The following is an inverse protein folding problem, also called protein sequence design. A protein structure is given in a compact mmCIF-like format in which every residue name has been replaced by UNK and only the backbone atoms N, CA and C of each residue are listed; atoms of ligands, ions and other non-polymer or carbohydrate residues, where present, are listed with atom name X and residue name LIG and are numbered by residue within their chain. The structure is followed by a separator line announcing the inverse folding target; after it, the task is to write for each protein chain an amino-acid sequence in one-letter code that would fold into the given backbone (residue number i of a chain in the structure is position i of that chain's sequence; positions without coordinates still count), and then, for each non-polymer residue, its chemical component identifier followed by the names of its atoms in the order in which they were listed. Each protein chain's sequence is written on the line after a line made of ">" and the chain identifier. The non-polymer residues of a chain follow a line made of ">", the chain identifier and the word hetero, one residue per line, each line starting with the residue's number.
data_IF_792199027116
#
_entry.id   IF_792199027116
#
_cell.length_a   1.000
_cell.length_b   1.000
_cell.length_c   1.000
_cell.angle_alpha   90.00
_cell.angle_beta   90.00
_cell.angle_gamma   90.00
#
_symmetry.space_group_name_H-M   'P 1'
#
loop_
_entity.id
_entity.type
_entity.pdbx_description
1 polymer ?
#
# COMPACT_ATOMS: atom_id res chain seq x y z
N UNK A 1 68.24 30.10 2.14
CA UNK A 1 68.62 31.48 2.48
C UNK A 1 67.40 32.85 2.06
N UNK A 2 66.82 32.89 2.31
CA UNK A 2 66.49 34.08 3.97
C UNK A 2 64.99 34.42 3.96
N UNK A 3 64.53 33.88 4.99
CA UNK A 3 63.92 34.68 5.91
C UNK A 3 62.15 35.37 5.43
N UNK A 4 60.66 35.15 5.45
CA UNK A 4 60.28 35.10 7.01
C UNK A 4 59.82 36.63 7.54
N UNK A 5 58.35 37.19 7.03
CA UNK A 5 58.43 37.95 7.78
C UNK A 5 56.33 37.62 8.05
N UNK A 6 56.11 37.51 8.87
CA UNK A 6 54.28 37.30 9.92
C UNK A 6 53.96 38.83 9.93
N UNK A 7 52.86 39.25 9.58
CA UNK A 7 52.10 40.12 10.10
C UNK A 7 50.52 39.67 10.54
N UNK A 8 50.09 39.07 11.36
CA UNK A 8 49.14 38.84 12.50
C UNK A 8 47.50 39.72 12.05
N UNK A 9 46.57 39.21 12.15
CA UNK A 9 45.30 40.10 12.93
C UNK A 9 44.66 38.77 12.64
N UNK A 10 44.88 38.71 14.26
CA UNK A 10 43.61 37.81 14.89
C UNK A 10 42.28 39.13 15.17
N UNK A 11 41.31 38.00 14.54
CA UNK A 11 39.64 38.49 14.52
C UNK A 11 38.51 37.20 15.16
N UNK A 12 39.01 37.05 16.16
CA UNK A 12 37.76 36.21 16.88
C UNK A 12 36.44 35.72 16.12
N UNK A 13 35.91 34.88 15.55
CA UNK A 13 34.45 34.32 15.93
C UNK A 13 34.63 32.69 16.08
N UNK A 14 34.64 32.08 16.87
CA UNK A 14 33.12 32.14 17.38
C UNK A 14 32.45 31.03 16.95
N UNK A 15 32.53 29.59 18.62
CA UNK A 15 31.90 28.29 17.89
C UNK A 15 30.35 28.97 17.32
N UNK A 16 30.18 28.15 16.54
CA UNK A 16 28.34 27.42 16.27
C UNK A 16 28.23 25.80 16.10
N UNK A 17 28.49 25.39 16.85
CA UNK A 17 28.19 24.44 17.07
C UNK A 17 26.58 24.50 16.29
N UNK A 18 26.20 24.00 15.36
CA UNK A 18 24.09 24.36 15.33
C UNK A 18 23.73 23.53 15.79
N UNK A 19 23.35 23.02 16.51
CA UNK A 19 21.95 22.55 17.59
C UNK A 19 21.54 21.79 16.50
N UNK A 20 21.62 20.54 16.13
CA UNK A 20 21.00 19.46 15.37
C UNK A 20 19.87 19.49 15.90
N UNK A 21 19.39 19.72 16.54
CA UNK A 21 18.08 19.31 16.95
C UNK A 21 16.90 20.58 16.65
N UNK A 22 16.44 20.63 15.30
CA UNK A 22 15.45 20.70 14.45
C UNK A 22 14.82 19.77 14.52
N UNK A 23 14.47 19.12 15.64
CA UNK A 23 13.21 17.69 14.95
C UNK A 23 12.36 18.43 14.37
N UNK A 24 12.13 17.96 12.58
CA UNK A 24 11.53 18.91 12.33
C UNK A 24 9.94 18.34 12.29
N UNK A 25 8.96 19.52 12.71
CA UNK A 25 7.52 18.66 13.53
C UNK A 25 6.88 18.37 12.60
N UNK A 26 6.47 17.18 12.11
CA UNK A 26 5.08 17.06 11.07
C UNK A 26 4.49 17.42 11.38
N UNK A 27 3.55 17.97 9.79
CA UNK A 27 2.73 18.58 9.42
C UNK A 27 1.79 17.95 10.73
N UNK A 28 0.55 19.15 10.59
CA UNK A 28 -0.50 18.87 11.95
C UNK A 28 -1.00 18.12 11.06
N UNK A 29 -1.34 17.58 9.79
CA UNK A 29 -2.59 16.77 9.12
C UNK A 29 -1.81 15.23 9.41
N UNK A 30 -0.27 15.12 9.48
CA UNK A 30 0.36 13.98 9.54
C UNK A 30 0.46 13.52 10.92
N UNK A 31 -0.10 14.80 11.83
CA UNK A 31 0.04 14.19 13.48
C UNK A 31 -1.69 13.46 13.89
N UNK A 32 -2.89 14.62 13.27
CA UNK A 32 -3.79 14.18 13.34
C UNK A 32 -4.11 12.82 12.61
N UNK A 33 -3.98 12.42 11.39
CA UNK A 33 -4.26 11.43 11.11
C UNK A 33 -3.50 10.09 11.46
N UNK A 34 -2.58 10.04 12.16
CA UNK A 34 -1.65 8.98 13.08
C UNK A 34 -2.81 8.98 14.09
N UNK A 35 -3.60 9.97 15.08
CA UNK A 35 -4.53 10.05 16.10
C UNK A 35 -5.67 8.98 15.72
N UNK A 36 -6.24 9.48 14.50
CA UNK A 36 -7.45 8.90 14.12
C UNK A 36 -7.34 7.63 14.30
N UNK A 37 -6.33 7.12 13.48
CA UNK A 37 -5.71 5.82 12.74
C UNK A 37 -5.67 5.15 14.61
N UNK A 38 -4.95 5.64 15.30
CA UNK A 38 -4.53 5.02 16.46
C UNK A 38 -5.79 4.92 17.47
N UNK A 39 -6.78 6.05 17.04
CA UNK A 39 -7.82 5.56 18.26
C UNK A 39 -8.67 4.04 17.32
N UNK A 40 -8.67 4.09 16.04
CA UNK A 40 -9.62 3.40 15.19
C UNK A 40 -9.10 1.86 15.42
N UNK A 41 -7.55 1.61 15.96
CA UNK A 41 -6.67 0.51 16.02
C UNK A 41 -7.15 0.06 17.22
N UNK A 42 -7.27 1.00 18.45
CA UNK A 42 -7.76 0.72 19.61
C UNK A 42 -8.81 0.20 19.50
N UNK A 43 -10.12 0.83 19.13
CA UNK A 43 -11.09 0.07 18.99
C UNK A 43 -11.44 -1.08 18.58
N UNK A 44 -10.73 -1.26 17.47
CA UNK A 44 -10.83 -2.68 17.22
C UNK A 44 -10.11 -4.13 18.03
N UNK A 45 -9.12 -3.81 18.81
CA UNK A 45 -8.43 -4.12 19.56
C UNK A 45 -9.70 -4.64 20.77
N UNK A 46 -10.32 -3.17 21.49
CA UNK A 46 -10.81 -3.34 22.44
C UNK A 46 -12.11 -4.42 21.96
N UNK A 47 -12.56 -4.24 20.71
CA UNK A 47 -14.21 -5.15 20.07
C UNK A 47 -13.53 -6.45 20.33
N UNK A 48 -12.31 -7.38 19.79
CA UNK A 48 -12.43 -8.40 20.03
C UNK A 48 -11.87 -8.67 21.02
N UNK A 49 -12.36 -10.17 21.59
CA UNK A 49 -12.18 -11.10 22.51
C UNK A 49 -10.64 -11.19 22.98
N UNK A 50 -10.37 -11.92 23.99
CA UNK A 50 -8.80 -12.46 23.97
C UNK A 50 -8.21 -13.33 23.34
N UNK A 51 -9.16 -14.41 22.65
CA UNK A 51 -8.80 -15.49 21.19
C UNK A 51 -8.60 -14.81 20.62
N UNK A 52 -9.01 -13.88 19.94
CA UNK A 52 -8.92 -12.94 18.66
C UNK A 52 -7.45 -11.61 18.69
N UNK A 53 -7.46 -11.53 20.03
CA UNK A 53 -6.31 -10.60 20.16
C UNK A 53 -5.18 -10.72 20.48
N UNK A 54 -5.02 -12.02 20.73
CA UNK A 54 -3.55 -12.93 21.04
C UNK A 54 -3.08 -13.43 19.38
N UNK A 55 -4.25 -13.35 18.41
CA UNK A 55 -3.92 -13.96 17.23
C UNK A 55 -4.11 -12.32 16.50
N UNK A 56 -4.46 -11.35 16.62
CA UNK A 56 -4.35 -10.14 15.58
C UNK A 56 -2.68 -9.55 16.21
N UNK A 57 -2.21 -8.96 17.13
CA UNK A 57 -1.43 -8.44 17.60
C UNK A 57 0.12 -9.48 17.62
N UNK A 58 1.16 -8.90 17.16
CA UNK A 58 2.48 -9.20 17.02
C UNK A 58 3.18 -8.28 17.37
N UNK A 59 4.75 -8.56 17.69
CA UNK A 59 5.79 -7.60 17.77
C UNK A 59 5.76 -7.06 16.93
N UNK A 60 6.56 -5.32 16.33
CA UNK A 60 6.57 -4.57 15.93
C UNK A 60 7.76 -5.41 14.42
N UNK A 61 8.81 -5.88 15.31
CA UNK A 61 10.11 -6.72 14.52
C UNK A 61 9.46 -7.61 14.42
N UNK A 62 8.31 -8.79 14.32
CA UNK A 62 7.85 -10.04 13.77
C UNK A 62 8.64 -10.35 12.13
N UNK A 63 9.16 -11.21 12.34
CA UNK A 63 9.16 -11.61 10.58
C UNK A 63 7.69 -11.67 9.59
N UNK A 64 7.11 -11.98 10.39
CA UNK A 64 5.38 -11.48 9.87
C UNK A 64 4.82 -10.76 9.45
N UNK A 65 5.60 -9.38 9.47
CA UNK A 65 5.55 -7.83 9.55
C UNK A 65 5.95 -8.08 7.84
N UNK A 66 6.80 -8.79 7.47
CA UNK A 66 7.53 -9.06 6.15
C UNK A 66 6.93 -10.06 5.09
N UNK A 67 5.72 -10.89 6.03
CA UNK A 67 5.28 -12.06 4.88
C UNK A 67 3.68 -11.72 4.48
N UNK A 68 4.08 -10.74 4.16
CA UNK A 68 2.53 -10.08 2.93
C UNK A 68 2.55 -11.09 1.49
N UNK A 69 0.97 -11.09 1.18
CA UNK A 69 0.96 -11.67 0.20
C UNK A 69 -0.30 -11.02 -0.86
N UNK A 70 -0.30 -10.81 -1.85
CA UNK A 70 -1.26 -11.03 -3.00
C UNK A 70 -2.35 -11.89 -3.47
N UNK A 71 -1.01 -12.60 -3.34
CA UNK A 71 -2.27 -14.32 -3.98
C UNK A 71 -3.11 -15.11 -2.64
N UNK A 72 -3.79 -16.22 -3.28
CA UNK A 72 -4.52 -16.66 -2.26
C UNK A 72 -3.51 -17.69 -1.71
N UNK A 73 -3.89 -18.02 -0.54
CA UNK A 73 -2.23 -18.83 -0.11
C UNK A 73 -3.87 -20.38 0.58
N UNK A 74 -3.14 -21.04 0.51
CA UNK A 74 -4.14 -22.28 0.68
C UNK A 74 -3.49 -22.64 2.02
N UNK A 75 -2.49 -21.88 2.90
CA UNK A 75 -2.48 -22.44 4.49
C UNK A 75 -2.71 -20.79 4.84
N UNK A 76 -3.00 -20.95 6.20
CA UNK A 76 -4.15 -19.83 6.96
C UNK A 76 -2.99 -18.56 7.36
N UNK A 77 -3.03 -17.09 6.00
CA UNK A 77 -2.32 -16.04 6.72
C UNK A 77 -2.57 -15.94 8.20
N UNK A 78 -1.64 -15.42 8.75
CA UNK A 78 -1.96 -14.57 10.34
C UNK A 78 -2.51 -13.70 9.96
N UNK A 79 -2.70 -13.48 11.63
CA UNK A 79 -3.75 -12.73 12.31
C UNK A 79 -5.03 -13.20 11.69
N UNK A 80 -6.16 -12.30 12.15
CA UNK A 80 -7.82 -12.56 12.39
C UNK A 80 -8.68 -12.32 11.02
N UNK A 81 -9.04 -13.54 10.60
CA UNK A 81 -9.76 -12.97 9.36
C UNK A 81 -11.34 -12.68 9.69
N UNK A 82 -11.88 -11.85 8.38
CA UNK A 82 -13.15 -10.59 9.10
C UNK A 82 -14.73 -11.91 8.95
N UNK A 83 -14.08 -12.68 8.42
CA UNK A 83 -15.30 -14.55 8.76
C UNK A 83 -15.42 -14.82 10.35
N UNK A 84 -14.41 -14.94 11.12
CA UNK A 84 -14.10 -15.01 12.61
C UNK A 84 -14.93 -13.80 13.07
N UNK A 85 -14.98 -12.92 12.69
CA UNK A 85 -15.30 -11.21 13.54
C UNK A 85 -17.12 -11.00 13.28
N UNK A 86 -17.78 -11.02 14.67
CA UNK A 86 -19.42 -10.17 14.46
C UNK A 86 -19.34 -9.32 13.42
N UNK A 87 -20.69 -8.64 13.78
CA UNK A 87 -20.76 -7.72 12.49
C UNK A 87 -19.73 -6.16 13.23
N UNK A 88 -20.04 -5.79 14.41
CA UNK A 88 -19.33 -4.69 15.30
C UNK A 88 -17.95 -4.87 15.26
N UNK A 89 -17.09 -5.95 15.09
CA UNK A 89 -16.03 -5.80 14.91
C UNK A 89 -15.41 -5.66 13.26
N UNK A 90 -15.85 -6.32 12.61
CA UNK A 90 -16.16 -5.81 10.90
C UNK A 90 -16.02 -4.44 10.53
N UNK A 91 -17.19 -3.84 11.22
CA UNK A 91 -17.16 -2.14 11.15
C UNK A 91 -15.89 -1.75 11.78
N UNK A 92 -15.56 -1.96 13.07
CA UNK A 92 -14.44 -1.21 13.75
C UNK A 92 -12.74 -1.78 12.47
N UNK A 93 -13.28 -2.72 11.95
CA UNK A 93 -12.01 -3.25 10.91
C UNK A 93 -11.90 -2.46 9.38
N UNK A 94 -12.93 -1.94 9.16
CA UNK A 94 -13.82 -1.31 7.98
C UNK A 94 -13.17 0.48 8.58
N UNK A 95 -13.88 0.93 10.05
CA UNK A 95 -13.64 2.10 10.38
C UNK A 95 -11.86 2.44 9.71
N UNK A 96 -11.24 1.55 10.29
CA UNK A 96 -9.93 1.70 11.09
C UNK A 96 -8.75 1.84 9.11
N UNK A 97 -9.26 0.79 8.43
CA UNK A 97 -9.23 1.13 6.92
C UNK A 97 -9.32 2.57 6.34
N UNK A 98 -10.59 3.07 6.69
CA UNK A 98 -10.91 4.44 6.65
C UNK A 98 -10.34 5.29 6.78
N UNK A 99 -9.29 5.35 7.90
CA UNK A 99 -8.25 6.32 8.11
C UNK A 99 -7.04 6.45 7.37
N UNK A 100 -6.95 5.37 6.56
CA UNK A 100 -5.76 5.53 5.88
C UNK A 100 -5.68 5.22 4.68
N UNK A 101 -7.13 5.39 4.31
CA UNK A 101 -7.72 4.69 2.40
C UNK A 101 -8.66 6.56 2.54
N UNK A 102 -8.60 6.97 1.42
CA UNK A 102 -9.00 7.65 0.95
C UNK A 102 -11.27 7.00 0.51
N UNK A 103 -12.11 7.98 -0.06
CA UNK A 103 -13.06 7.49 -0.46
C UNK A 103 -13.10 6.44 -1.51
N UNK A 104 -12.53 6.87 -2.10
CA UNK A 104 -11.97 5.87 -3.40
C UNK A 104 -11.11 4.61 -3.68
N UNK A 105 -10.64 4.66 -2.27
CA UNK A 105 -9.78 3.71 -1.94
C UNK A 105 -10.39 2.88 -1.19
N UNK A 106 -11.49 3.33 0.16
CA UNK A 106 -12.02 2.78 0.51
C UNK A 106 -13.40 1.85 -0.24
N UNK A 107 -13.97 2.32 -1.08
CA UNK A 107 -14.61 1.56 -2.28
C UNK A 107 -14.02 0.91 -3.02
N UNK A 108 -13.08 0.75 -3.43
CA UNK A 108 -12.15 -0.31 -4.08
C UNK A 108 -11.67 -1.74 -3.38
N UNK A 109 -11.51 -1.45 -2.28
CA UNK A 109 -11.40 -2.56 -1.34
C UNK A 109 -13.03 -3.43 -1.02
N UNK A 110 -13.84 -2.71 -0.91
CA UNK A 110 -15.03 -3.34 -0.79
C UNK A 110 -15.43 -3.67 -2.28
N UNK A 111 -15.55 -3.35 -3.00
CA UNK A 111 -15.86 -3.61 -4.61
C UNK A 111 -14.89 -4.77 -4.89
N UNK A 112 -13.73 -5.14 -4.79
CA UNK A 112 -12.83 -6.13 -5.11
C UNK A 112 -13.19 -7.36 -4.39
N UNK A 113 -13.65 -7.10 -2.64
CA UNK A 113 -14.11 -8.05 -1.83
C UNK A 113 -15.19 -8.65 -2.68
N UNK A 114 -15.97 -7.87 -3.27
CA UNK A 114 -17.05 -8.61 -3.88
C UNK A 114 -16.85 -9.18 -4.86
N UNK A 115 -16.01 -8.44 -5.63
CA UNK A 115 -16.05 -9.54 -7.12
C UNK A 115 -15.48 -11.45 -6.36
N UNK A 116 -15.18 -11.59 -5.44
CA UNK A 116 -14.91 -12.81 -5.14
C UNK A 116 -16.46 -13.66 -5.40
N UNK A 117 -17.71 -13.08 -4.91
CA UNK A 117 -19.02 -13.29 -5.21
C UNK A 117 -19.02 -13.66 -6.70
N UNK A 118 -18.35 -12.98 -7.86
CA UNK A 118 -18.86 -13.19 -9.27
C UNK A 118 -17.81 -14.32 -9.27
N UNK A 119 -16.63 -14.37 -9.30
CA UNK A 119 -16.04 -15.42 -9.85
C UNK A 119 -16.30 -16.49 -8.94
N UNK A 120 -16.85 -16.61 -7.73
CA UNK A 120 -17.54 -17.98 -7.12
C UNK A 120 -18.78 -18.60 -7.98
N UNK A 121 -19.18 -18.02 -8.66
CA UNK A 121 -20.51 -18.15 -9.68
C UNK A 121 -19.61 -18.59 -11.09
N UNK A 122 -18.80 -17.58 -12.03
CA UNK A 122 -18.03 -17.70 -12.95
C UNK A 122 -17.06 -19.30 -12.84
N UNK A 123 -16.53 -19.36 -11.72
CA UNK A 123 -16.23 -20.71 -11.97
C UNK A 123 -16.79 -22.05 -11.18
N UNK A 124 -17.85 -21.79 -11.04
CA UNK A 124 -19.14 -22.80 -10.57
C UNK A 124 -18.91 -23.52 -9.69
N UNK A 125 -18.09 -22.82 -8.54
CA UNK A 125 -17.78 -22.94 -7.12
C UNK A 125 -19.13 -23.78 -5.85
N UNK A 126 -18.50 -24.92 -5.23
CA UNK A 126 -19.94 -25.60 -4.78
C UNK A 126 -19.73 -24.54 -3.40
N UNK A 127 -20.82 -24.83 -2.44
CA UNK A 127 -21.24 -24.23 -1.49
C UNK A 127 -20.07 -23.96 -0.33
N UNK A 128 -19.02 -24.90 -0.37
CA UNK A 128 -18.20 -25.04 0.71
C UNK A 128 -17.03 -24.74 0.34
N UNK A 129 -17.04 -24.00 -0.91
CA UNK A 129 -15.80 -23.21 -1.54
C UNK A 129 -15.20 -22.10 -0.31
N UNK A 130 -14.16 -22.20 0.17
CA UNK A 130 -13.63 -21.24 1.20
C UNK A 130 -12.31 -20.29 0.01
N UNK A 131 -12.31 -20.65 -1.06
CA UNK A 131 -10.90 -20.00 -1.71
C UNK A 131 -11.76 -18.17 -2.04
N UNK A 132 -13.03 -18.82 -3.03
CA UNK A 132 -13.94 -17.54 -3.77
C UNK A 132 -14.85 -17.15 -2.18
N UNK A 133 -14.12 -16.48 -1.45
CA UNK A 133 -14.88 -15.81 -0.14
C UNK A 133 -14.77 -14.50 0.07
N UNK A 134 -15.64 -13.72 0.32
CA UNK A 134 -15.60 -12.32 0.20
C UNK A 134 -14.85 -11.90 1.82
N UNK A 135 -15.23 -13.06 2.57
CA UNK A 135 -14.64 -12.50 3.66
C UNK A 135 -13.59 -12.92 4.52
N UNK A 136 -12.77 -13.76 3.47
CA UNK A 136 -10.76 -14.11 3.79
C UNK A 136 -10.29 -13.52 3.66
N UNK A 137 -10.67 -12.11 4.29
CA UNK A 137 -9.54 -10.95 4.23
C UNK A 137 -8.89 -10.70 6.17
N UNK A 138 -7.99 -10.97 6.14
CA UNK A 138 -7.19 -10.60 7.28
C UNK A 138 -6.41 -9.26 7.70
N UNK A 139 -6.84 -9.37 8.87
CA UNK A 139 -5.94 -7.80 9.80
C UNK A 139 -5.31 -8.58 10.75
N UNK A 140 -3.93 -7.80 10.56
CA UNK A 140 -2.97 -8.63 11.64
C UNK A 140 -2.25 -6.79 12.19
N UNK A 141 -1.90 -7.05 13.70
CA UNK A 141 -1.48 -5.79 13.81
C UNK A 141 -0.17 -5.64 14.99
N UNK A 142 0.86 -4.72 14.80
CA UNK A 142 2.21 -5.12 14.75
C UNK A 142 2.31 -3.63 15.53
N UNK A 143 3.00 -4.41 16.58
CA UNK A 143 3.30 -3.32 18.17
C UNK A 143 1.93 -2.66 18.60
N UNK A 144 2.30 -2.07 19.44
CA UNK A 144 1.17 -1.21 20.25
C UNK A 144 0.61 -0.21 19.75
N UNK A 145 -0.56 0.35 19.37
CA UNK A 145 -1.27 1.20 18.83
C UNK A 145 -1.30 2.76 19.90
N UNK A 146 -0.74 3.30 19.53
CA UNK A 146 -0.09 4.64 20.30
C UNK A 146 0.61 4.84 20.84
N UNK A 147 1.79 4.24 21.28
CA UNK A 147 2.60 4.55 21.72
C UNK A 147 4.04 5.09 20.63
N UNK A 148 4.97 5.51 21.86
CA UNK A 148 6.01 6.54 20.87
C UNK A 148 6.86 5.50 20.36
N UNK A 149 6.93 4.25 20.34
CA UNK A 149 7.49 3.36 19.80
C UNK A 149 6.92 2.77 18.58
N UNK A 150 7.28 2.69 17.06
CA UNK A 150 6.77 1.84 15.92
C UNK A 150 5.77 0.95 16.11
N UNK A 151 4.09 1.24 15.33
CA UNK A 151 3.26 0.29 15.32
C UNK A 151 3.07 0.43 14.35
N UNK A 152 2.35 -0.72 13.40
CA UNK A 152 2.27 -0.77 12.08
C UNK A 152 0.41 -1.90 12.06
N UNK A 153 0.03 -2.01 11.26
CA UNK A 153 -0.96 -3.18 10.52
C UNK A 153 -1.15 -3.58 9.25
N UNK A 154 -1.59 -4.72 9.02
CA UNK A 154 -2.20 -5.30 7.60
C UNK A 154 -3.31 -5.65 7.71
N UNK A 155 -3.83 -5.08 6.43
CA UNK A 155 -5.25 -5.90 5.67
C UNK A 155 -4.78 -6.64 4.41
N UNK A 156 -5.04 -7.98 4.07
CA UNK A 156 -4.78 -8.85 3.14
C UNK A 156 -5.51 -9.88 2.93
N UNK A 157 -5.87 -9.98 1.58
CA UNK A 157 -6.83 -11.44 1.32
C UNK A 157 -6.43 -11.37 -0.34
N UNK A 158 -7.27 -12.42 -0.95
CA UNK A 158 -7.18 -12.24 -2.74
C UNK A 158 -7.46 -11.05 -3.18
N UNK A 159 -6.18 -10.60 -3.73
CA UNK A 159 -6.50 -9.48 -4.48
C UNK A 159 -5.92 -7.92 -3.79
N UNK A 160 -5.78 -8.17 -2.34
CA UNK A 160 -5.63 -6.71 -1.36
C UNK A 160 -4.40 -7.22 -0.76
N UNK A 161 -3.41 -6.51 -0.54
CA UNK A 161 -2.40 -6.42 0.14
C UNK A 161 -1.95 -4.88 0.57
N UNK A 162 -2.33 -4.34 1.91
CA UNK A 162 -2.19 -3.12 2.46
C UNK A 162 -1.22 -3.58 3.60
N UNK A 163 -0.21 -2.61 3.60
CA UNK A 163 0.67 -2.36 4.87
C UNK A 163 1.14 -1.06 5.36
N UNK A 164 0.92 -0.76 6.72
CA UNK A 164 0.73 0.65 7.19
C UNK A 164 1.97 0.35 7.97
N UNK A 165 1.94 1.56 8.47
CA UNK A 165 3.41 1.51 9.60
C UNK A 165 3.25 3.09 10.16
N UNK A 166 3.19 3.48 11.45
CA UNK A 166 2.87 4.75 11.91
C UNK A 166 4.54 5.11 12.95
N UNK A 167 5.07 5.78 12.68
CA UNK A 167 6.18 6.42 13.62
C UNK A 167 5.84 7.35 14.09
N UNK A 168 5.76 7.98 15.54
CA UNK A 168 5.72 8.88 16.11
C UNK A 168 6.52 10.57 15.27
N UNK A 169 5.79 11.21 15.11
CA UNK A 169 6.60 12.60 14.49
C UNK A 169 7.30 12.07 13.05
N UNK A 170 6.98 11.14 12.37
CA UNK A 170 7.59 10.78 11.05
C UNK A 170 6.04 10.90 10.44
N UNK A 171 4.99 10.16 10.59
CA UNK A 171 3.90 9.57 9.63
C UNK A 171 3.88 8.46 9.30
N UNK A 172 2.82 8.65 8.71
CA UNK A 172 2.04 7.02 8.40
C UNK A 172 2.50 6.99 6.77
N UNK A 173 3.44 5.46 6.60
CA UNK A 173 4.17 4.81 5.36
C UNK A 173 2.95 4.01 5.12
N UNK A 174 1.93 3.74 3.93
CA UNK A 174 1.28 2.62 3.48
C UNK A 174 2.33 2.11 2.04
N UNK A 175 3.26 0.72 3.03
CA UNK A 175 3.60 -0.06 1.29
C UNK A 175 4.37 -1.19 2.19
N UNK A 176 4.05 -2.23 1.51
CA UNK A 176 3.66 -2.30 -0.34
C UNK A 176 2.10 -2.29 0.19
N UNK A 177 1.69 -1.64 -1.26
CA UNK A 177 -0.34 -1.51 -1.21
C UNK A 177 -0.41 -2.45 -2.59
N UNK A 178 -1.21 -2.92 -2.69
CA UNK A 178 -1.43 -3.90 -3.68
C UNK A 178 -3.21 -3.69 -3.72
N UNK A 179 -3.75 -3.42 -4.76
CA UNK A 179 -4.68 -3.97 -5.18
C UNK A 179 -5.38 -4.43 -6.80
N UNK A 180 -5.79 -5.27 -7.17
CA UNK A 180 -6.30 -6.06 -7.99
C UNK A 180 -7.65 -6.00 -7.76
N UNK A 181 -7.82 -6.30 -9.24
CA UNK A 181 -9.40 -6.94 -9.62
C UNK A 181 -9.36 -8.12 -10.79
N UNK A 182 -10.59 -8.88 -10.66
CA UNK A 182 -10.74 -10.18 -11.26
C UNK A 182 -12.16 -10.76 -10.90
N UNK A 183 -12.72 -10.43 -11.77
CA UNK A 183 -12.19 -10.21 -13.79
C UNK A 183 -12.14 -8.39 -13.56
N UNK A 184 -11.27 -8.67 -14.59
CA UNK A 184 -11.20 -6.47 -14.56
C UNK A 184 -11.97 -5.78 -15.04
N UNK A 185 -13.09 -7.05 -16.03
CA UNK A 185 -14.40 -5.95 -16.14
C UNK A 185 -15.71 -7.45 -16.20
N UNK A 186 -16.95 -6.89 -15.29
CA UNK A 186 -17.50 -8.04 -14.36
C UNK A 186 -18.78 -8.14 -16.19
N UNK A 187 -18.76 -8.93 -17.05
CA UNK A 187 -19.52 -8.99 -18.36
C UNK A 187 -20.88 -9.98 -18.46
N UNK A 188 -21.12 -10.14 -17.13
CA UNK A 188 -22.62 -10.77 -17.24
C UNK A 188 -22.76 -10.94 -15.48
N UNK A 189 -24.23 -11.03 -15.51
CA UNK A 189 -24.52 -11.58 -13.96
C UNK A 189 -24.82 -9.68 -13.22
N UNK A 190 -25.72 -10.52 -11.99
CA UNK A 190 -26.05 -8.93 -11.14
C UNK A 190 -24.95 -7.60 -11.12
N UNK A 191 -23.61 -7.71 -11.40
CA UNK A 191 -23.00 -7.17 -11.34
C UNK A 191 -22.13 -6.79 -12.73
N UNK A 192 -22.52 -7.21 -13.73
CA UNK A 192 -22.49 -6.30 -15.41
C UNK A 192 -22.13 -4.97 -15.50
N UNK A 193 -21.05 -4.84 -15.89
CA UNK A 193 -20.51 -3.53 -16.24
C UNK A 193 -19.79 -3.17 -15.22
N UNK A 194 -18.99 -3.47 -13.89
CA UNK A 194 -18.25 -3.18 -12.92
C UNK A 194 -17.07 -3.84 -13.38
N UNK A 195 -16.16 -2.93 -13.11
CA UNK A 195 -14.65 -1.99 -13.70
C UNK A 195 -14.28 -1.83 -12.23
N UNK A 196 -13.28 -2.21 -11.55
CA UNK A 196 -12.81 -1.45 -10.09
C UNK A 196 -11.99 -0.41 -10.27
N UNK A 197 -10.47 -1.05 -11.59
CA UNK A 197 -9.46 -0.23 -11.73
C UNK A 197 -9.53 -0.08 -13.25
N UNK A 198 -10.98 0.80 -13.50
CA UNK A 198 -10.94 1.48 -14.67
C UNK A 198 -10.25 2.07 -15.53
N UNK A 199 -10.21 3.03 -14.10
CA UNK A 199 -9.06 4.85 -14.16
C UNK A 199 -8.04 4.73 -14.58
N UNK A 200 -7.31 3.22 -13.77
CA UNK A 200 -5.77 3.01 -13.78
C UNK A 200 -5.54 2.52 -15.10
N UNK A 201 -6.60 1.50 -15.86
CA UNK A 201 -6.41 0.80 -17.39
C UNK A 201 -6.59 1.71 -18.35
N UNK A 202 -7.50 2.81 -17.90
CA UNK A 202 -7.87 3.74 -19.46
C UNK A 202 -6.49 4.71 -19.56
N UNK A 203 -5.97 5.23 -18.44
CA UNK A 203 -4.83 5.87 -18.18
C UNK A 203 -3.60 5.26 -18.91
N UNK A 204 -3.32 3.88 -18.24
CA UNK A 204 -2.26 3.16 -19.21
C UNK A 204 -2.25 2.92 -20.32
N UNK A 205 -3.48 2.29 -20.47
CA UNK A 205 -3.67 2.14 -21.70
C UNK A 205 -3.15 3.18 -23.01
N UNK A 206 -4.25 4.71 -22.48
CA UNK A 206 -3.79 5.85 -23.12
C UNK A 206 -2.71 6.42 -23.47
N UNK A 207 -1.53 6.34 -22.51
CA UNK A 207 -0.05 6.75 -22.21
C UNK A 207 0.57 5.64 -23.17
N UNK A 208 0.63 4.67 -23.49
CA UNK A 208 0.70 3.24 -24.39
C UNK A 208 0.37 3.92 -25.92
N UNK A 209 -0.72 4.38 -26.24
CA UNK A 209 -1.11 4.40 -27.23
C UNK A 209 -0.77 5.61 -27.68
N UNK A 210 -0.09 6.24 -26.70
CA UNK A 210 -0.05 7.82 -27.35
C UNK A 210 2.11 8.08 -27.47
N UNK A 211 2.19 7.03 -27.06
CA UNK A 211 3.82 6.26 -27.76
C UNK A 211 4.28 6.35 -29.19
N UNK A 212 5.39 7.21 -30.07
CA UNK A 212 5.53 7.08 -30.94
C UNK A 212 6.72 5.76 -31.37
N UNK A 213 6.39 5.42 -32.42
CA UNK A 213 7.43 4.44 -32.97
C UNK A 213 8.38 4.51 -32.32
N UNK A 214 9.55 4.77 -32.45
CA UNK A 214 10.68 4.82 -31.60
C UNK A 214 10.54 4.70 -30.12
N UNK A 215 9.54 5.66 -29.61
CA UNK A 215 9.34 5.12 -27.88
C UNK A 215 8.57 3.78 -27.23
N UNK A 216 7.67 3.25 -28.57
CA UNK A 216 6.94 2.08 -28.61
C UNK A 216 8.17 0.93 -28.55
N UNK A 217 8.76 1.45 -29.47
CA UNK A 217 10.04 0.21 -29.41
C UNK A 217 10.88 -0.46 -28.31
N UNK A 218 10.65 1.00 -28.02
CA UNK A 218 11.68 0.70 -26.04
C UNK A 218 10.83 0.27 -25.36
N UNK A 219 9.53 0.81 -25.17
CA UNK A 219 8.73 0.32 -23.77
C UNK A 219 8.13 -0.87 -24.29
N UNK A 220 8.32 -1.93 -25.51
CA UNK A 220 8.10 -2.94 -25.48
C UNK A 220 9.23 -3.97 -25.32
N UNK A 221 8.91 -4.19 -24.23
CA UNK A 221 10.45 -5.11 -23.70
C UNK A 221 9.84 -6.76 -23.84
N UNK A 222 9.09 -6.90 -24.22
CA UNK A 222 8.21 -8.58 -24.12
C UNK A 222 7.55 -9.00 -25.05
N UNK A 223 7.37 -9.62 -25.71
CA UNK A 223 6.28 -10.22 -26.94
C UNK A 223 4.97 -10.62 -25.83
N UNK A 224 5.30 -11.50 -24.85
CA UNK A 224 4.29 -11.68 -23.88
C UNK A 224 4.15 -11.02 -22.88
N UNK A 225 3.38 -11.00 -22.39
CA UNK A 225 3.17 -10.50 -20.84
C UNK A 225 3.56 -11.02 -19.78
N UNK A 226 4.36 -10.76 -18.83
CA UNK A 226 5.32 -11.58 -17.72
C UNK A 226 3.73 -12.53 -17.39
N UNK A 227 3.81 -13.52 -16.44
CA UNK A 227 2.97 -14.28 -16.21
C UNK A 227 2.32 -13.70 -14.88
N UNK A 228 3.46 -12.83 -14.02
CA UNK A 228 3.12 -12.19 -12.82
C UNK A 228 3.73 -10.75 -12.63
N UNK A 229 3.52 -9.78 -11.46
CA UNK A 229 4.20 -8.78 -11.30
C UNK A 229 5.85 -9.43 -11.32
N UNK A 230 6.66 -8.60 -11.97
CA UNK A 230 8.26 -8.55 -11.80
C UNK A 230 8.57 -9.18 -10.73
N UNK A 231 8.28 -8.18 -9.67
CA UNK A 231 8.79 -8.41 -8.24
C UNK A 231 8.10 -9.24 -7.40
N UNK A 232 7.55 -10.29 -7.83
CA UNK A 232 5.99 -10.81 -7.35
C UNK A 232 5.82 -9.95 -5.69
N UNK A 233 6.07 -11.19 -4.14
CA UNK A 233 5.79 -10.80 -3.05
C UNK A 233 6.92 -10.23 -2.19
N UNK A 234 8.10 -9.99 -3.29
CA UNK A 234 9.58 -9.34 -2.52
C UNK A 234 9.11 -7.89 -1.74
N UNK A 235 9.70 -7.70 -0.63
CA UNK A 235 9.98 -7.55 0.04
C UNK A 235 11.16 -6.02 0.15
N UNK A 236 11.87 -5.68 -1.18
CA UNK A 236 12.79 -4.52 -1.86
C UNK A 236 12.40 -5.38 -3.61
N UNK A 237 12.54 -4.35 -4.22
CA UNK A 237 12.67 -3.98 -5.47
C UNK A 237 13.93 -4.11 -5.83
N UNK A 238 14.24 -5.30 -6.32
CA UNK A 238 15.12 -6.09 -7.24
C UNK A 238 15.01 -6.34 -8.65
N UNK A 239 15.50 -5.64 -9.65
CA UNK A 239 15.07 -5.53 -10.97
C UNK A 239 16.53 -5.89 -11.91
N UNK A 240 16.41 -7.86 -12.03
CA UNK A 240 17.76 -7.59 -12.65
C UNK A 240 18.76 -6.73 -14.07
N UNK A 241 17.31 -6.00 -14.55
CA UNK A 241 17.32 -5.19 -15.62
C UNK A 241 16.24 -4.33 -15.26
N UNK A 242 16.94 -2.72 -15.79
CA UNK A 242 16.07 -1.82 -16.18
C UNK A 242 15.55 -1.18 -17.13
N UNK A 243 14.69 -1.96 -17.90
CA UNK A 243 14.16 -2.31 -19.41
C UNK A 243 13.15 -1.09 -19.72
N UNK A 244 12.87 -0.80 -20.49
CA UNK A 244 11.46 0.29 -20.94
C UNK A 244 12.05 1.55 -21.49
N UNK A 245 11.06 2.23 -21.70
CA UNK A 245 11.13 3.38 -22.12
C UNK A 245 11.48 4.79 -20.51
N UNK A 246 12.65 5.09 -20.53
CA UNK A 246 12.94 6.09 -19.87
C UNK A 246 12.04 7.41 -19.42
N UNK A 247 11.28 7.77 -18.31
CA UNK A 247 10.88 8.67 -18.08
C UNK A 247 10.95 9.87 -18.85
N UNK A 248 12.32 10.81 -18.76
CA UNK A 248 13.16 11.87 -19.43
C UNK A 248 12.86 11.38 -21.17
N UNK A 249 12.60 10.60 -21.85
CA UNK A 249 12.66 10.05 -23.17
C UNK A 249 11.00 10.25 -23.59
N UNK A 250 10.00 10.42 -22.55
CA UNK A 250 8.33 11.03 -22.96
C UNK A 250 8.73 12.53 -23.06
N UNK A 251 7.48 13.19 -24.08
CA UNK A 251 7.23 14.26 -24.38
C UNK A 251 6.44 15.05 -23.11
N UNK A 252 6.31 15.69 -22.84
CA UNK A 252 5.47 16.84 -22.35
C UNK A 252 4.09 15.86 -21.79
N UNK A 253 3.29 15.73 -22.99
CA UNK A 253 1.85 15.39 -22.17
C UNK A 253 1.98 13.95 -21.87
N UNK A 254 3.12 12.66 -22.46
CA UNK A 254 3.21 11.44 -22.24
C UNK A 254 3.50 11.32 -20.39
N UNK A 255 4.57 12.34 -20.31
CA UNK A 255 4.56 12.37 -18.74
C UNK A 255 3.88 12.85 -17.63
N UNK A 256 3.03 14.25 -18.19
CA UNK A 256 1.85 14.33 -17.38
C UNK A 256 0.68 12.95 -17.31
N UNK A 257 0.56 12.26 -18.12
CA UNK A 257 -0.16 10.92 -18.40
C UNK A 257 0.65 10.02 -17.26
N UNK A 258 1.68 9.86 -17.43
CA UNK A 258 2.68 8.95 -16.28
C UNK A 258 2.43 9.55 -15.11
N UNK A 259 2.31 10.68 -14.47
CA UNK A 259 2.74 11.58 -13.64
C UNK A 259 0.44 11.44 -12.99
N UNK A 260 -0.14 11.30 -13.98
CA UNK A 260 -1.86 10.81 -13.35
C UNK A 260 -1.88 9.32 -13.67
N UNK A 261 -1.11 8.59 -13.76
CA UNK A 261 -1.04 6.86 -13.74
C UNK A 261 -0.30 6.91 -12.38
N UNK A 262 0.68 7.84 -12.03
CA UNK A 262 1.06 7.46 -10.43
C UNK A 262 0.01 8.00 -9.36
N UNK A 263 -0.61 9.28 -9.49
CA UNK A 263 -1.51 9.35 -8.93
C UNK A 263 -2.48 9.20 -8.46
N UNK A 264 -2.84 7.97 -9.58
CA UNK A 264 -4.39 7.35 -9.41
C UNK A 264 -3.92 6.24 -8.75
N UNK A 265 -2.92 5.44 -8.02
CA UNK A 265 -2.48 4.41 -7.13
C UNK A 265 -2.29 4.84 -6.04
N UNK A 266 -1.56 6.45 -6.01
CA UNK A 266 -1.30 6.97 -4.18
C UNK A 266 -2.10 7.30 -4.33
N UNK A 267 -3.25 8.27 -4.76
CA UNK A 267 -4.36 8.40 -4.13
C UNK A 267 -5.72 8.04 -3.28
N UNK A 268 -5.14 6.88 -3.43
CA UNK A 268 -6.44 6.08 -2.82
C UNK A 268 -5.53 5.70 -1.12
N UNK A 269 -4.50 6.33 -1.01
CA UNK A 269 -4.23 6.21 0.23
C UNK A 269 -4.34 7.71 0.79
N UNK A 270 -5.03 7.84 2.08
CA UNK A 270 -5.08 9.73 2.28
C UNK A 270 -4.30 9.68 3.50
#
# INVERSE_FOLDING_TARGET
>A
MYRLLLLLLLASLGWACADLSSREQAPAAVLDVSAEMTQAALRVLESLSPPLQERVLFPFDAEERKNWNYLPLKDQRKGVPIEEMDAPQREAVFALLETALSDLGAQKVHEIMALERVLHQLEGRGTDDRYRNPEAYFLTIFGQPGDEAPWGWRYEGHHISLNFSAVSGQGLSVTPAFLGSNPGEVREGPQEGTEVLRAEQAVARRLVQALDSGQLAQAWIAQEAPFDIVTTNEPRVNLERREGLPGHALLPAQRDSLARLIRLYTSKMD
#
